data_IF_958408185699
#
_entry.id   IF_958408185699
#
_cell.length_a   1.000
_cell.length_b   1.000
_cell.length_c   1.000
_cell.angle_alpha   90.00
_cell.angle_beta   90.00
_cell.angle_gamma   90.00
#
_symmetry.space_group_name_H-M   'P 1'
#
loop_
_entity.id
_entity.type
_entity.pdbx_description
1 polymer ?
#
# COMPACT_ATOMS: atom_id res chain seq x y z
N UNK A 1 0.18 9.51 -17.16
CA UNK A 1 0.64 9.61 -15.98
C UNK A 1 0.70 8.71 -15.05
N UNK A 2 1.72 8.45 -14.50
CA UNK A 2 1.85 6.62 -13.66
C UNK A 2 1.32 6.72 -12.56
N UNK A 3 0.52 5.45 -12.51
CA UNK A 3 -0.13 4.79 -11.05
C UNK A 3 0.45 4.27 -10.16
N UNK A 4 1.48 4.08 -10.90
CA UNK A 4 2.46 3.63 -10.01
C UNK A 4 3.41 4.81 -9.15
N UNK A 5 3.78 5.65 -9.85
CA UNK A 5 4.53 6.77 -9.39
C UNK A 5 3.25 7.24 -8.19
N UNK A 6 1.95 7.57 -8.22
CA UNK A 6 1.34 7.97 -7.19
C UNK A 6 1.39 6.98 -5.96
N UNK A 7 1.28 5.95 -6.22
CA UNK A 7 1.69 4.48 -5.62
C UNK A 7 2.60 4.77 -4.91
N UNK A 8 3.52 5.03 -5.02
CA UNK A 8 4.89 5.66 -4.50
C UNK A 8 4.83 6.56 -3.80
N UNK A 9 4.40 7.87 -4.02
CA UNK A 9 4.42 9.09 -3.21
C UNK A 9 3.65 8.60 -2.16
N UNK A 10 2.61 8.12 -2.27
CA UNK A 10 1.78 7.93 -1.02
C UNK A 10 2.37 6.84 -0.17
N UNK A 11 3.19 6.30 -0.60
CA UNK A 11 3.80 5.37 0.54
C UNK A 11 4.71 5.69 1.27
N UNK A 12 5.85 6.62 0.57
CA UNK A 12 6.59 7.55 1.21
C UNK A 12 6.47 8.71 1.99
N UNK A 13 4.77 9.52 1.70
CA UNK A 13 4.04 10.01 2.34
C UNK A 13 4.03 9.41 3.46
N UNK A 14 3.42 8.25 4.05
CA UNK A 14 3.27 7.30 5.05
C UNK A 14 4.41 6.95 6.09
N UNK A 15 5.55 6.86 4.98
CA UNK A 15 7.23 7.08 5.77
C UNK A 15 7.62 8.17 6.36
N UNK A 16 7.12 8.97 5.76
CA UNK A 16 7.54 10.03 6.34
C UNK A 16 7.07 11.10 7.26
N UNK A 17 5.55 10.56 7.48
CA UNK A 17 4.68 11.07 8.78
C UNK A 17 4.95 10.42 9.72
N UNK A 18 5.46 11.11 11.10
CA UNK A 18 5.44 10.60 12.38
C UNK A 18 4.67 10.76 13.33
N UNK A 19 3.47 10.99 12.67
CA UNK A 19 2.86 11.74 14.26
C UNK A 19 1.73 10.23 14.33
N UNK A 20 2.19 9.08 13.64
CA UNK A 20 1.19 7.72 14.41
C UNK A 20 2.05 6.87 14.13
N UNK A 21 2.30 5.50 14.82
CA UNK A 21 2.95 4.47 15.27
C UNK A 21 2.47 3.80 13.74
N UNK A 22 1.50 3.61 13.57
CA UNK A 22 0.69 2.65 12.83
C UNK A 22 -0.15 3.61 11.70
N UNK A 23 0.31 3.65 10.52
CA UNK A 23 -0.79 4.10 9.63
C UNK A 23 -1.14 3.19 8.27
N UNK A 24 -2.54 3.95 7.77
CA UNK A 24 -3.56 2.95 7.34
C UNK A 24 -3.50 3.63 6.00
N UNK A 25 -3.70 3.17 4.60
CA UNK A 25 -4.07 3.72 3.54
C UNK A 25 -4.85 2.92 2.74
N UNK A 26 -6.24 2.66 1.98
CA UNK A 26 -6.89 2.39 1.42
C UNK A 26 -7.24 2.73 -0.10
N UNK A 27 -6.39 1.51 -1.02
CA UNK A 27 -6.47 1.59 -2.45
C UNK A 27 -7.59 1.50 -3.40
N UNK A 28 -8.20 2.19 -3.77
CA UNK A 28 -9.71 1.60 -4.68
C UNK A 28 -10.22 1.93 -5.80
N UNK A 29 -10.49 1.34 -6.78
CA UNK A 29 -10.39 1.52 -8.29
C UNK A 29 -11.89 1.17 -8.10
N UNK A 30 -12.88 2.31 -8.68
CA UNK A 30 -13.71 2.93 -9.68
C UNK A 30 -14.61 3.07 -8.19
N UNK A 31 -14.49 3.22 -6.90
CA UNK A 31 -14.92 3.58 -5.78
C UNK A 31 -15.15 2.18 -5.18
N UNK A 32 -14.40 0.93 -5.22
CA UNK A 32 -14.22 0.05 -4.92
C UNK A 32 -13.47 -0.27 -4.13
N UNK A 33 -13.38 -0.59 -3.10
CA UNK A 33 -11.47 -0.66 -2.26
C UNK A 33 -10.86 -2.32 -2.28
N UNK A 34 -9.82 -1.90 -2.83
CA UNK A 34 -9.29 -2.93 -3.67
C UNK A 34 -8.17 -3.78 -2.57
N UNK A 35 -7.37 -2.55 -2.04
CA UNK A 35 -6.06 -3.37 -0.54
C UNK A 35 -6.08 -2.36 -0.42
N UNK A 36 -5.24 -2.90 1.57
CA UNK A 36 -4.96 -1.33 1.99
C UNK A 36 -3.97 -1.45 2.86
N UNK A 37 -3.02 -0.78 2.66
CA UNK A 37 -1.47 -0.70 3.02
C UNK A 37 -1.05 -0.11 4.81
N UNK A 38 -0.41 -0.78 5.50
CA UNK A 38 -0.76 -0.32 6.87
C UNK A 38 1.01 -0.28 6.52
N UNK A 39 1.64 1.01 7.40
CA UNK A 39 3.10 1.35 7.30
C UNK A 39 3.22 0.91 9.20
N UNK A 40 3.96 0.33 9.81
CA UNK A 40 4.31 0.39 11.00
C UNK A 40 6.05 0.89 11.19
N UNK A 41 5.96 1.95 11.97
CA UNK A 41 7.31 2.72 12.07
C UNK A 41 8.24 2.03 13.32
N UNK A 42 7.67 1.08 14.02
CA UNK A 42 8.73 0.32 14.33
C UNK A 42 9.86 -0.44 14.08
N UNK A 43 9.05 -1.04 12.94
CA UNK A 43 9.83 -2.04 11.99
C UNK A 43 10.21 -1.65 11.02
N UNK A 44 9.59 -0.29 10.81
CA UNK A 44 10.40 0.65 9.03
C UNK A 44 9.23 -0.67 7.82
N UNK A 45 8.14 -1.18 8.27
CA UNK A 45 7.80 -2.06 7.33
C UNK A 45 6.10 -1.79 6.45
N UNK A 46 5.77 -2.55 5.69
CA UNK A 46 4.43 -2.13 4.99
C UNK A 46 3.51 -3.63 5.11
N UNK A 47 2.74 -3.37 5.22
CA UNK A 47 2.00 -4.39 5.14
C UNK A 47 0.45 -4.26 4.42
N UNK A 48 0.50 -5.20 3.23
CA UNK A 48 -0.85 -5.21 2.19
C UNK A 48 -1.75 -6.00 2.64
N UNK A 49 -2.82 -6.00 2.58
CA UNK A 49 -3.72 -6.77 2.40
C UNK A 49 -4.89 -6.77 1.59
N UNK A 50 -4.97 -7.81 0.55
CA UNK A 50 -5.89 -7.50 -0.39
C UNK A 50 -7.13 -8.52 0.48
N UNK A 51 -8.31 -7.57 -0.48
CA UNK A 51 -9.38 -7.87 0.10
C UNK A 51 -10.23 -9.18 -0.72
N UNK A 52 -9.87 -9.06 -1.75
CA UNK A 52 -10.48 -10.24 -2.25
C UNK A 52 -10.55 -11.79 -2.38
N UNK A 53 -8.83 -11.65 -1.47
CA UNK A 53 -8.58 -13.26 -1.27
C UNK A 53 -8.55 -13.32 0.08
N UNK A 54 -7.97 -12.32 1.25
CA UNK A 54 -7.59 -11.48 2.15
C UNK A 54 -6.24 -12.24 2.30
N UNK A 55 -5.38 -12.50 1.16
CA UNK A 55 -3.84 -11.99 1.48
C UNK A 55 -3.16 -11.52 2.26
N UNK A 56 -2.19 -11.50 2.77
CA UNK A 56 -1.23 -10.44 3.44
C UNK A 56 -0.33 -10.66 2.62
N UNK A 57 0.65 -9.77 2.60
CA UNK A 57 1.61 -9.87 2.54
C UNK A 57 2.95 -8.67 2.93
N UNK A 58 4.07 -8.77 3.99
CA UNK A 58 4.97 -8.35 4.33
C UNK A 58 6.11 -7.38 3.80
N UNK A 59 6.24 -6.20 3.68
CA UNK A 59 7.09 -5.84 2.91
C UNK A 59 8.16 -4.99 3.78
N UNK A 60 9.49 -4.61 3.85
CA UNK A 60 10.24 -3.86 4.20
C UNK A 60 10.95 -2.70 3.17
N UNK A 61 10.19 -2.94 2.07
CA UNK A 61 10.89 -1.83 0.68
C UNK A 61 9.59 -1.36 0.28
N UNK A 62 9.87 0.30 -0.19
CA UNK A 62 8.67 1.00 -0.75
C UNK A 62 8.96 0.25 -2.27
N UNK A 63 9.61 -0.02 -3.11
CA UNK A 63 9.29 -0.36 -4.24
C UNK A 63 8.84 -1.64 -4.25
N UNK A 64 8.76 -2.60 -3.34
CA UNK A 64 7.87 -4.36 -3.72
C UNK A 64 6.90 -3.41 -3.05
N UNK A 65 6.76 -3.12 -2.45
CA UNK A 65 5.36 -2.72 -1.85
C UNK A 65 4.38 -2.30 -3.07
N UNK A 66 5.44 -1.27 -3.63
CA UNK A 66 4.40 -0.74 -4.99
C UNK A 66 4.06 -1.06 -6.00
N UNK A 67 5.01 -2.50 -5.85
CA UNK A 67 4.91 -2.96 -7.16
C UNK A 67 3.41 -4.09 -7.00
N UNK A 68 3.40 -4.48 -5.66
CA UNK A 68 1.84 -5.45 -5.35
C UNK A 68 1.40 -4.72 -5.54
N UNK A 69 1.35 -3.77 -5.02
CA UNK A 69 -0.84 -2.54 -4.83
C UNK A 69 -0.95 -2.77 -6.47
N UNK A 70 0.21 -2.20 -7.19
CA UNK A 70 0.30 -1.62 -8.77
C UNK A 70 -0.76 -2.92 -9.51
N UNK A 71 0.22 -4.21 -8.96
CA UNK A 71 -0.44 -5.11 -9.74
C UNK A 71 -1.82 -5.56 -9.45
N UNK A 72 -1.95 -5.80 -7.98
CA UNK A 72 -3.35 -5.86 -7.68
C UNK A 72 -4.45 -4.66 -8.00
N UNK A 73 -3.99 -3.63 -8.13
CA UNK A 73 -5.18 -2.82 -8.72
C UNK A 73 -5.61 -3.10 -10.16
N UNK A 74 -4.40 -3.59 -10.79
CA UNK A 74 -4.19 -4.16 -12.66
C UNK A 74 -4.99 -5.41 -12.41
N UNK A 75 -5.19 -6.06 -11.82
CA UNK A 75 -6.00 -7.62 -11.70
C UNK A 75 -7.51 -7.36 -11.31
N UNK A 76 -8.06 -6.28 -11.00
CA UNK A 76 -9.24 -5.97 -10.41
C UNK A 76 -9.66 -4.84 -11.65
N UNK A 77 -9.14 -5.06 -12.73
CA UNK A 77 -10.32 -4.30 -13.88
C UNK A 77 -11.37 -4.94 -14.49
#
# INVERSE_FOLDING_TARGET
MSQLLGIIQRLHAMQEDESAETQARRFEKNGTPVCEVKFFQDSNSFEVEIYGDNSKYQFDDIDMTAIEIFETLQENE
#
